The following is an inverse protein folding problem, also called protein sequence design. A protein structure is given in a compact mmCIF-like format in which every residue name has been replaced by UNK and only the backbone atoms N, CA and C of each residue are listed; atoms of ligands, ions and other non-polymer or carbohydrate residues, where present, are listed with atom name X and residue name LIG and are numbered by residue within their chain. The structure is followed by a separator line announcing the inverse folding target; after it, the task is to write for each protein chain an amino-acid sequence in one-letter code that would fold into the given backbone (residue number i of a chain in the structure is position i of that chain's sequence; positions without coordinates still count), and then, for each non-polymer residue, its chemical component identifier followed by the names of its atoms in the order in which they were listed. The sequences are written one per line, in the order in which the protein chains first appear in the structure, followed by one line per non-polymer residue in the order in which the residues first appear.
data_IF_833594171272
#
_entry.id   IF_833594171272
#
_cell.length_a   1.000
_cell.length_b   1.000
_cell.length_c   1.000
_cell.angle_alpha   90.00
_cell.angle_beta   90.00
_cell.angle_gamma   90.00
#
_symmetry.space_group_name_H-M   'P 1'
#
loop_
_entity.id
_entity.type
_entity.pdbx_description
1 polymer ?
#
# COMPACT_ATOMS: atom_id res chain seq x y z
N UNK A 1 -51.23 36.76 27.09
CA UNK A 1 -50.25 35.47 27.80
C UNK A 1 -50.39 34.02 27.29
N UNK A 2 -51.38 33.36 25.88
CA UNK A 2 -51.13 32.58 25.43
C UNK A 2 -50.18 32.25 24.36
N UNK A 3 -50.15 33.34 23.62
CA UNK A 3 -49.20 33.38 22.14
C UNK A 3 -47.59 33.02 22.38
N UNK A 4 -47.16 33.57 23.34
CA UNK A 4 -45.42 33.36 23.65
C UNK A 4 -45.10 31.84 23.83
N UNK A 5 -46.10 31.58 24.35
CA UNK A 5 -45.71 29.66 24.36
C UNK A 5 -45.87 28.81 23.33
N UNK A 6 -46.84 29.15 22.29
CA UNK A 6 -46.86 28.64 21.28
C UNK A 6 -45.37 28.47 20.37
N UNK A 7 -44.85 29.63 20.45
CA UNK A 7 -43.70 30.00 19.45
C UNK A 7 -42.03 29.20 20.38
N UNK A 8 -42.12 28.98 21.59
CA UNK A 8 -41.14 27.96 22.19
C UNK A 8 -41.17 27.00 21.83
N UNK A 9 -42.38 26.27 22.04
CA UNK A 9 -42.39 24.80 21.78
C UNK A 9 -42.04 24.17 20.45
N UNK A 10 -42.50 25.24 19.49
CA UNK A 10 -41.76 24.75 17.85
C UNK A 10 -40.61 24.85 17.62
N UNK A 11 -39.82 25.87 18.17
CA UNK A 11 -38.42 26.23 17.82
C UNK A 11 -37.36 24.72 18.86
N UNK A 12 -37.61 24.54 19.69
CA UNK A 12 -36.74 23.19 20.32
C UNK A 12 -37.05 21.62 19.75
N UNK A 13 -38.71 21.50 19.17
CA UNK A 13 -38.59 20.55 18.05
C UNK A 13 -38.06 20.21 16.83
N UNK A 14 -37.41 21.72 16.41
CA UNK A 14 -36.99 21.72 14.92
C UNK A 14 -35.17 21.88 15.22
N UNK A 15 -34.68 22.05 16.41
CA UNK A 15 -33.35 22.16 16.68
C UNK A 15 -33.39 20.69 17.32
N UNK A 16 -33.84 20.08 18.01
CA UNK A 16 -33.28 18.40 18.31
C UNK A 16 -33.54 17.62 17.01
N UNK A 17 -34.58 18.09 16.13
CA UNK A 17 -34.71 17.46 14.69
C UNK A 17 -33.04 17.02 13.52
N UNK A 18 -32.70 18.68 13.97
CA UNK A 18 -31.60 19.10 12.83
C UNK A 18 -29.96 18.30 13.73
N UNK A 19 -29.81 18.47 15.02
CA UNK A 19 -28.70 18.02 15.82
C UNK A 19 -28.92 16.10 16.11
N UNK A 20 -30.03 15.48 15.81
CA UNK A 20 -30.10 14.39 15.13
C UNK A 20 -29.64 13.53 14.22
N UNK A 21 -30.00 14.41 12.76
CA UNK A 21 -29.71 13.89 11.72
C UNK A 21 -28.10 14.59 11.49
N UNK A 22 -27.35 15.44 11.81
CA UNK A 22 -26.01 15.77 11.99
C UNK A 22 -25.75 14.98 12.49
N UNK A 23 -25.88 14.51 13.84
CA UNK A 23 -25.09 12.80 14.22
C UNK A 23 -24.79 11.35 13.36
N UNK A 24 -25.78 11.80 12.35
CA UNK A 24 -25.65 10.13 11.77
C UNK A 24 -24.85 10.65 10.71
N UNK A 25 -24.45 11.32 10.53
CA UNK A 25 -23.60 11.99 9.28
C UNK A 25 -22.22 11.31 9.38
N UNK A 26 -21.86 11.82 10.65
CA UNK A 26 -20.03 11.76 11.32
C UNK A 26 -20.05 9.78 10.94
N UNK A 27 -20.38 9.36 10.47
CA UNK A 27 -19.77 7.77 10.62
C UNK A 27 -18.85 7.44 9.74
N UNK A 28 -17.82 8.19 9.72
CA UNK A 28 -16.51 8.05 9.22
C UNK A 28 -15.98 6.34 9.30
N UNK A 29 -15.84 5.95 7.85
CA UNK A 29 -15.86 4.56 7.98
C UNK A 29 -14.78 4.74 8.73
N UNK A 30 -14.11 4.21 9.96
CA UNK A 30 -12.98 3.81 10.34
C UNK A 30 -12.51 2.88 10.02
N UNK A 31 -11.37 2.68 9.18
CA UNK A 31 -10.98 1.50 8.60
C UNK A 31 -10.18 0.69 9.91
N UNK A 32 -10.54 -0.42 10.14
CA UNK A 32 -9.91 -1.86 10.96
C UNK A 32 -8.92 -2.32 11.03
N UNK A 33 -7.92 -1.79 12.01
CA UNK A 33 -6.51 -2.51 11.45
C UNK A 33 -6.83 -3.86 11.51
N UNK A 34 -5.55 -4.35 10.65
CA UNK A 34 -5.60 -5.71 10.55
C UNK A 34 -5.24 -6.54 11.42
N UNK A 35 -5.87 -7.71 11.66
CA UNK A 35 -5.63 -8.69 12.97
C UNK A 35 -4.37 -8.74 13.00
N UNK A 36 -3.91 -9.68 12.27
CA UNK A 36 -2.38 -9.72 11.58
C UNK A 36 -1.76 -9.16 10.51
N UNK A 37 -0.46 -8.97 10.27
CA UNK A 37 0.08 -8.85 9.36
C UNK A 37 1.26 -9.79 8.87
N UNK A 38 1.37 -11.22 9.83
CA UNK A 38 2.32 -12.10 9.56
C UNK A 38 1.20 -13.39 8.83
N UNK A 39 0.30 -13.41 8.89
CA UNK A 39 -0.55 -14.32 8.11
C UNK A 39 -1.83 -13.61 6.81
N UNK A 40 -1.25 -13.92 5.86
CA UNK A 40 -1.68 -13.85 4.73
C UNK A 40 -3.46 -14.19 4.62
N UNK A 41 -3.59 -15.16 4.83
CA UNK A 41 -4.87 -15.46 4.77
C UNK A 41 -6.08 -14.86 6.06
N UNK A 42 -5.21 -14.33 7.17
CA UNK A 42 -6.20 -13.22 7.96
C UNK A 42 -6.08 -11.82 6.92
N UNK A 43 -4.99 -11.35 6.30
CA UNK A 43 -4.96 -10.25 5.63
C UNK A 43 -6.22 -10.26 4.65
N UNK A 44 -6.37 -11.03 4.06
CA UNK A 44 -7.37 -11.23 3.02
C UNK A 44 -8.62 -11.72 3.73
N UNK A 45 -9.44 -12.58 5.05
CA UNK A 45 -10.50 -12.32 5.59
C UNK A 45 -10.50 -11.06 6.18
N UNK A 46 -9.75 -9.94 6.19
CA UNK A 46 -10.18 -8.60 7.05
C UNK A 46 -10.23 -7.80 6.00
N UNK A 47 -9.54 -7.66 4.70
CA UNK A 47 -9.85 -7.25 3.76
C UNK A 47 -10.19 -7.91 2.04
N UNK A 48 -11.85 -8.36 2.07
CA UNK A 48 -11.34 -9.39 1.09
C UNK A 48 -11.52 -9.05 -0.70
N UNK A 49 -11.53 -7.48 -0.64
CA UNK A 49 -11.00 -6.50 -1.91
C UNK A 49 -9.15 -6.62 -2.21
N UNK A 50 -8.57 -6.91 -1.33
CA UNK A 50 -7.10 -6.91 -1.31
C UNK A 50 -6.63 -8.79 -1.78
N UNK A 51 -7.41 -8.90 -1.58
CA UNK A 51 -7.22 -10.74 -2.15
C UNK A 51 -7.60 -10.71 -3.64
N UNK A 52 -8.85 -10.10 -4.26
CA UNK A 52 -9.27 -10.11 -5.72
C UNK A 52 -8.12 -9.26 -6.21
N UNK A 53 -7.90 -7.89 -6.01
CA UNK A 53 -6.52 -6.65 -6.66
C UNK A 53 -5.27 -7.83 -6.64
N UNK A 54 -4.78 -8.40 -5.31
CA UNK A 54 -3.86 -9.16 -5.87
C UNK A 54 -4.48 -10.75 -6.52
N UNK A 55 -5.05 -10.81 -6.75
CA UNK A 55 -5.34 -12.22 -7.56
C UNK A 55 -5.27 -11.70 -9.04
N UNK A 56 -5.84 -10.70 -9.28
CA UNK A 56 -5.90 -10.06 -10.76
C UNK A 56 -4.65 -9.33 -11.30
N UNK A 57 -4.21 -8.85 -10.38
CA UNK A 57 -2.35 -8.75 -10.58
C UNK A 57 -1.28 -9.36 -10.64
N UNK A 58 -1.74 -11.26 -10.18
CA UNK A 58 -1.21 -12.35 -10.30
C UNK A 58 -1.02 -12.72 -11.70
N UNK A 59 -2.58 -12.89 -12.27
CA UNK A 59 -2.98 -13.10 -13.26
C UNK A 59 -2.55 -12.05 -14.82
N UNK A 60 -2.63 -11.24 -14.47
CA UNK A 60 -2.26 -10.00 -15.43
C UNK A 60 -0.88 -9.85 -15.59
N UNK A 61 0.14 -10.03 -14.80
CA UNK A 61 1.57 -9.67 -14.51
C UNK A 61 2.75 -10.91 -14.43
N UNK A 62 1.99 -12.15 -13.86
CA UNK A 62 2.46 -13.60 -13.78
C UNK A 62 3.39 -13.47 -12.54
N UNK A 63 3.13 -12.49 -11.53
CA UNK A 63 4.04 -11.77 -10.33
C UNK A 63 3.32 -13.10 -8.94
N UNK A 64 3.65 -13.62 -8.36
CA UNK A 64 3.30 -14.08 -7.46
C UNK A 64 2.40 -13.53 -6.34
N UNK A 65 1.22 -13.78 -5.68
CA UNK A 65 0.76 -13.25 -4.63
C UNK A 65 1.67 -12.80 -3.43
N UNK A 66 2.50 -13.88 -3.02
CA UNK A 66 3.19 -13.89 -1.71
C UNK A 66 4.14 -12.15 -1.76
N UNK A 67 4.62 -12.04 -3.41
CA UNK A 67 5.79 -11.51 -3.06
C UNK A 67 5.27 -10.08 -3.52
N UNK A 68 4.26 -9.58 -4.11
CA UNK A 68 3.07 -8.44 -4.14
C UNK A 68 3.05 -8.33 -2.90
N UNK A 69 2.37 -9.19 -2.23
CA UNK A 69 1.78 -8.22 -0.19
C UNK A 69 2.95 -8.72 0.32
N UNK A 70 4.52 -9.20 0.25
CA UNK A 70 5.35 -8.77 1.08
C UNK A 70 5.96 -7.71 0.67
N UNK A 71 5.96 -7.19 -0.56
CA UNK A 71 6.19 -5.43 -0.70
C UNK A 71 5.35 -4.54 -0.17
N UNK A 72 4.14 -4.66 -0.34
CA UNK A 72 3.54 -3.91 0.04
C UNK A 72 3.68 -3.60 1.95
N UNK A 73 3.87 -4.83 2.24
CA UNK A 73 4.29 -4.76 3.84
C UNK A 73 5.81 -4.34 4.26
N UNK A 74 6.54 -4.41 3.01
CA UNK A 74 7.99 -3.89 3.31
C UNK A 74 7.52 -2.31 3.32
N UNK A 75 7.39 -1.88 1.96
CA UNK A 75 7.40 -0.30 2.27
C UNK A 75 6.23 0.28 2.98
N UNK A 76 5.10 -0.17 3.38
CA UNK A 76 4.00 0.68 3.81
C UNK A 76 3.59 -0.15 5.28
N UNK A 77 3.52 -0.98 5.57
CA UNK A 77 3.10 -1.76 6.31
C UNK A 77 1.28 -2.05 6.47
N UNK A 78 1.10 -1.69 4.92
CA UNK A 78 -0.18 -1.66 4.71
C UNK A 78 -0.76 0.00 5.31
N UNK A 79 0.01 0.92 4.61
CA UNK A 79 -0.39 2.23 5.26
C UNK A 79 -0.52 3.31 3.89
N UNK A 80 -1.91 3.12 3.73
CA UNK A 80 -2.41 4.15 2.23
C UNK A 80 -1.27 5.42 1.74
N UNK A 81 -1.04 5.98 3.21
CA UNK A 81 -0.11 7.81 3.12
C UNK A 81 1.25 7.31 3.54
N UNK A 82 1.77 6.29 3.74
CA UNK A 82 2.70 5.94 4.19
C UNK A 82 4.01 6.98 3.44
N UNK A 83 5.22 7.94 4.11
CA UNK A 83 5.79 8.78 3.66
C UNK A 83 7.16 8.31 4.31
N UNK A 84 8.15 8.38 3.34
CA UNK A 84 9.58 8.48 3.71
C UNK A 84 9.52 9.65 5.23
N UNK A 85 10.14 9.34 6.56
CA UNK A 85 10.67 10.68 7.20
C UNK A 85 11.04 12.08 6.64
N UNK A 86 11.04 13.33 7.14
CA UNK A 86 11.56 14.01 6.69
C UNK A 86 13.31 13.95 7.40
N UNK A 87 13.84 14.77 6.69
CA UNK A 87 15.27 15.35 7.63
C UNK A 87 15.07 16.55 7.98
N UNK A 88 16.01 15.85 9.17
CA UNK A 88 15.78 17.39 10.24
C UNK A 88 17.42 18.07 10.01
N UNK A 89 17.12 19.20 9.85
CA UNK A 89 17.86 20.31 9.51
C UNK A 89 18.38 20.80 10.54
N UNK A 90 19.39 20.79 11.43
CA UNK A 90 20.24 20.79 12.97
C UNK A 90 19.38 19.98 13.92
N UNK A 91 19.32 18.82 13.44
CA UNK A 91 18.25 17.82 14.24
C UNK A 91 17.12 18.05 14.84
N UNK A 92 16.34 19.17 14.55
CA UNK A 92 15.08 19.48 14.73
C UNK A 92 14.38 20.40 14.07
N UNK A 93 14.50 21.09 13.21
CA UNK A 93 14.06 21.44 12.34
C UNK A 93 13.12 20.53 11.74
N UNK A 94 12.40 20.61 11.11
CA UNK A 94 12.02 18.99 10.27
C UNK A 94 12.03 20.04 8.34
N UNK A 95 12.84 18.96 7.86
CA UNK A 95 13.10 19.36 6.30
C UNK A 95 12.47 18.60 5.51
N UNK A 96 13.19 18.86 3.75
CA UNK A 96 12.80 18.50 2.73
C UNK A 96 12.97 17.02 3.24
N UNK A 97 12.01 16.06 2.95
CA UNK A 97 12.04 14.52 2.70
C UNK A 97 13.02 13.73 1.29
N UNK A 98 13.91 12.82 1.90
CA UNK A 98 15.09 12.11 0.77
C UNK A 98 14.24 11.96 -0.51
N UNK A 99 13.09 11.33 -0.51
CA UNK A 99 12.26 11.14 -1.88
C UNK A 99 10.70 11.13 -2.01
N UNK A 100 10.40 11.13 -3.06
CA UNK A 100 8.62 11.78 -3.32
C UNK A 100 8.30 10.22 -3.04
N UNK A 101 9.08 9.27 -2.60
CA UNK A 101 7.96 8.24 -2.35
C UNK A 101 7.03 8.03 -1.88
N UNK A 102 5.57 7.46 -2.07
CA UNK A 102 4.62 8.09 -1.26
C UNK A 102 3.27 6.26 -1.38
N UNK A 103 2.87 6.23 -0.44
CA UNK A 103 1.49 5.38 -0.68
C UNK A 103 1.52 3.95 -0.25
N UNK A 104 0.91 2.98 -0.38
CA UNK A 104 1.13 1.67 -0.18
C UNK A 104 2.53 1.04 -1.13
N UNK A 105 3.08 1.41 -2.26
CA UNK A 105 4.21 0.59 -3.12
C UNK A 105 5.41 1.33 -2.82
N UNK A 106 5.01 2.25 -2.25
CA UNK A 106 6.34 3.75 -2.01
C UNK A 106 7.24 4.05 -3.51
N UNK A 107 6.00 3.92 -4.31
CA UNK A 107 6.68 4.49 -5.75
C UNK A 107 7.15 6.40 -5.93
N UNK A 108 8.26 5.98 -5.90
CA UNK A 108 8.61 7.84 -6.43
C UNK A 108 7.76 8.44 -7.75
N UNK A 109 7.68 9.46 -8.08
CA UNK A 109 6.50 10.43 -9.06
C UNK A 109 6.99 9.83 -10.62
N UNK A 110 8.10 9.75 -10.52
CA UNK A 110 8.70 9.89 -12.22
C UNK A 110 8.46 8.24 -12.54
N UNK A 111 8.81 7.11 -11.54
CA UNK A 111 8.43 5.18 -11.94
C UNK A 111 7.02 5.99 -11.78
N UNK A 112 6.21 6.57 -11.46
CA UNK A 112 4.56 6.06 -10.71
C UNK A 112 3.74 7.24 -12.05
N UNK A 113 4.49 8.43 -12.74
CA UNK A 113 4.47 8.30 -13.71
C UNK A 113 3.90 7.50 -15.26
N UNK A 114 5.42 6.86 -15.07
CA UNK A 114 5.71 5.98 -16.10
C UNK A 114 4.64 4.81 -15.75
N UNK A 115 4.49 4.29 -14.81
CA UNK A 115 3.53 3.27 -15.02
C UNK A 115 2.05 3.90 -14.88
N UNK A 116 1.70 5.28 -14.99
CA UNK A 116 0.51 5.34 -15.82
C UNK A 116 0.18 5.25 -17.16
N UNK A 117 1.59 6.02 -17.80
CA UNK A 117 1.40 5.96 -19.14
C UNK A 117 1.60 4.65 -19.24
N UNK A 118 1.87 3.35 -19.25
CA UNK A 118 2.40 2.28 -19.61
C UNK A 118 1.27 1.26 -19.55
N UNK A 119 0.92 1.16 -18.34
CA UNK A 119 -0.29 0.29 -17.84
C UNK A 119 -1.04 0.92 -18.20
N UNK A 120 -1.50 1.56 -18.80
CA UNK A 120 -2.82 2.63 -19.21
C UNK A 120 -3.86 2.85 -18.10
N UNK A 121 -3.35 3.46 -16.72
CA UNK A 121 -3.82 3.76 -15.67
C UNK A 121 -3.85 5.21 -15.32
N UNK A 122 -4.07 6.07 -16.01
CA UNK A 122 -4.16 7.76 -15.74
C UNK A 122 -4.74 8.05 -14.43
N UNK A 123 -5.49 7.41 -14.12
CA UNK A 123 -6.39 7.72 -12.88
C UNK A 123 -5.77 6.97 -11.58
N UNK A 124 -4.99 6.50 -11.84
CA UNK A 124 -4.64 5.38 -10.80
C UNK A 124 -4.01 6.08 -9.36
N UNK A 125 -4.15 5.67 -8.12
CA UNK A 125 -3.45 6.48 -7.00
C UNK A 125 -2.82 5.88 -6.02
N UNK A 126 -1.72 6.29 -5.75
CA UNK A 126 -0.72 5.20 -5.21
C UNK A 126 -1.30 5.39 -3.36
N UNK A 127 -2.72 5.82 -3.27
CA UNK A 127 -3.01 5.72 -1.35
C UNK A 127 -4.36 4.62 -1.98
N UNK A 128 -4.58 4.07 -3.13
CA UNK A 128 -5.51 2.90 -3.20
C UNK A 128 -4.86 1.68 -3.71
N UNK A 129 -4.81 0.80 -2.62
CA UNK A 129 -4.23 -0.67 -2.39
C UNK A 129 -4.51 -1.60 -3.95
N UNK A 130 -5.52 -1.38 -5.25
CA UNK A 130 -5.53 -2.09 -5.80
C UNK A 130 -4.36 -1.61 -7.03
N UNK A 131 -4.83 -0.35 -7.06
CA UNK A 131 -3.31 0.71 -7.75
C UNK A 131 -1.99 0.35 -7.89
N UNK A 132 -1.82 0.15 -5.93
CA UNK A 132 -0.14 -0.09 -5.63
C UNK A 132 -0.45 -1.61 -5.45
N UNK A 133 -0.86 -2.28 -5.80
CA UNK A 133 -0.48 -3.51 -5.81
C UNK A 133 0.00 -4.20 -7.61
N UNK A 134 -0.97 -3.53 -8.24
CA UNK A 134 -0.95 -3.95 -9.99
C UNK A 134 0.50 -2.89 -10.47
N UNK A 135 0.65 -1.90 -9.59
CA UNK A 135 1.92 -1.03 -10.06
C UNK A 135 3.06 -2.04 -9.21
N UNK A 136 3.42 -2.67 -8.70
CA UNK A 136 4.12 -3.91 -8.41
C UNK A 136 4.28 -4.76 -9.05
N UNK A 137 3.12 -5.69 -9.63
CA UNK A 137 2.92 -6.55 -10.36
C UNK A 137 3.66 -5.80 -11.76
N UNK A 138 3.67 -4.81 -12.13
CA UNK A 138 3.77 -4.24 -13.44
C UNK A 138 5.27 -3.82 -13.69
N UNK A 139 5.71 -3.57 -12.65
CA UNK A 139 7.32 -3.19 -12.33
C UNK A 139 8.13 -4.49 -12.01
N UNK A 140 8.12 -5.76 -11.20
CA UNK A 140 8.28 -6.97 -11.10
C UNK A 140 8.34 -7.62 -12.55
N UNK A 141 7.49 -7.41 -13.18
CA UNK A 141 7.47 -8.17 -14.45
C UNK A 141 8.07 -7.24 -15.68
N UNK A 142 8.35 -6.33 -15.21
CA UNK A 142 9.68 -5.78 -16.39
C UNK A 142 10.78 -6.12 -15.79
N UNK A 143 11.22 -6.09 -14.39
CA UNK A 143 12.23 -6.77 -13.56
C UNK A 143 12.61 -7.94 -14.28
N UNK A 144 11.67 -9.00 -14.55
CA UNK A 144 11.94 -10.21 -14.79
C UNK A 144 12.33 -10.45 -15.94
N UNK A 145 12.00 -9.87 -16.98
CA UNK A 145 12.25 -9.49 -18.43
C UNK A 145 13.65 -8.85 -18.73
N UNK A 146 13.45 -7.42 -18.08
CA UNK A 146 14.99 -6.61 -18.14
C UNK A 146 16.23 -7.42 -17.32
N UNK A 147 16.19 -8.08 -16.40
CA UNK A 147 17.25 -8.77 -15.72
C UNK A 147 17.27 -9.78 -15.18
N UNK A 148 16.00 -10.62 -15.96
CA UNK A 148 16.76 -12.15 -16.46
C UNK A 148 16.61 -12.95 -14.99
N UNK A 149 15.25 -12.27 -14.31
CA UNK A 149 14.86 -12.50 -12.84
C UNK A 149 13.76 -13.55 -12.72
N UNK A 150 14.17 -14.79 -11.86
CA UNK A 150 13.09 -15.71 -11.82
C UNK A 150 11.60 -15.21 -10.31
N UNK A 151 10.50 -15.09 -11.17
CA UNK A 151 9.27 -14.74 -10.66
C UNK A 151 9.27 -14.90 -8.98
N UNK A 152 9.83 -16.59 -8.70
CA UNK A 152 9.88 -17.03 -7.27
C UNK A 152 11.11 -16.27 -6.65
N UNK A 153 11.87 -15.34 -7.34
CA UNK A 153 12.91 -14.66 -6.43
C UNK A 153 12.50 -13.69 -5.57
N UNK A 154 12.02 -13.45 -4.50
CA UNK A 154 11.66 -12.73 -3.96
C UNK A 154 12.65 -11.75 -3.92
N UNK A 155 14.39 -12.07 -3.44
CA UNK A 155 14.89 -11.52 -2.97
C UNK A 155 15.80 -10.53 -3.80
N UNK A 156 16.00 -11.05 -4.88
CA UNK A 156 16.38 -10.05 -6.33
C UNK A 156 15.57 -9.59 -6.56
N UNK A 157 14.65 -9.90 -6.93
CA UNK A 157 13.53 -8.62 -7.19
C UNK A 157 13.29 -7.58 -6.27
N UNK A 158 13.28 -7.86 -5.13
CA UNK A 158 13.59 -6.61 -3.80
C UNK A 158 14.39 -5.73 -4.27
N UNK A 159 15.79 -6.35 -4.44
CA UNK A 159 16.77 -5.81 -4.82
C UNK A 159 16.33 -4.37 -6.11
N UNK A 160 16.17 -5.19 -7.13
CA UNK A 160 15.71 -4.47 -8.49
C UNK A 160 14.86 -3.47 -7.94
N UNK A 161 13.52 -3.83 -7.22
CA UNK A 161 13.12 -2.79 -7.15
C UNK A 161 13.11 -1.89 -6.11
N UNK A 162 14.39 -1.73 -4.80
CA UNK A 162 14.72 -0.89 -4.29
C UNK A 162 15.66 0.25 -5.14
N UNK A 163 16.43 -0.53 -5.69
CA UNK A 163 18.40 -0.12 -6.60
C UNK A 163 17.50 0.42 -7.55
N UNK A 164 16.12 -0.18 -8.34
CA UNK A 164 15.86 0.44 -10.31
C UNK A 164 16.93 -0.82 -10.85
N UNK A 165 16.53 -1.11 -11.70
CA UNK A 165 17.27 -1.67 -12.75
C UNK A 165 18.74 -1.73 -13.03
N UNK A 166 18.74 -0.70 -13.27
CA UNK A 166 20.57 0.14 -13.74
C UNK A 166 21.67 -0.03 -12.26
N UNK A 167 20.79 0.06 -10.97
CA UNK A 167 21.88 -0.39 -9.38
C UNK A 167 21.61 -1.79 -9.36
N UNK A 168 20.72 -2.73 -9.84
CA UNK A 168 20.41 -3.45 -9.55
C UNK A 168 21.91 -4.21 -10.55
N UNK A 169 21.75 -3.95 -11.92
CA UNK A 169 22.49 -4.24 -12.56
C UNK A 169 24.24 -4.10 -12.43
N UNK A 170 24.34 -2.56 -12.21
CA UNK A 170 25.88 -2.18 -11.45
C UNK A 170 26.07 -2.88 -9.69
N UNK A 171 24.99 -3.69 -9.06
CA UNK A 171 25.16 -4.45 -7.94
C UNK A 171 25.38 -3.39 -6.66
N UNK A 172 24.95 -2.11 -7.06
CA UNK A 172 24.72 -1.06 -5.81
C UNK A 172 24.55 -1.62 -4.45
N UNK A 173 23.33 -2.95 -4.53
CA UNK A 173 22.87 -3.27 -2.73
C UNK A 173 23.84 -3.74 -2.76
N UNK A 174 24.61 -4.47 -3.00
CA UNK A 174 25.97 -5.27 -2.13
C UNK A 174 26.56 -4.36 -1.09
N UNK A 175 26.43 -2.90 -1.50
CA UNK A 175 27.48 -1.90 -0.69
C UNK A 175 26.35 -1.32 0.67
N UNK A 176 25.24 -2.29 0.70
CA UNK A 176 24.23 -1.29 1.38
C UNK A 176 23.82 -2.63 2.47
N UNK A 177 24.55 -2.78 3.39
CA UNK A 177 24.33 -4.24 4.63
C UNK A 177 22.75 -4.19 4.74
N UNK A 178 22.09 -3.02 5.34
CA UNK A 178 21.11 -2.92 5.64
C UNK A 178 20.02 -3.37 4.97
N UNK A 179 20.35 -3.30 3.31
CA UNK A 179 19.17 -3.77 2.11
C UNK A 179 19.43 -5.16 2.01
N UNK A 180 20.34 -5.62 2.00
CA UNK A 180 20.81 -7.52 2.03
C UNK A 180 19.66 -7.80 2.97
N UNK A 181 19.64 -7.11 4.11
CA UNK A 181 19.14 -7.45 5.52
C UNK A 181 17.89 -7.79 5.09
N UNK A 182 17.15 -6.52 4.59
CA UNK A 182 15.60 -6.22 4.32
C UNK A 182 15.08 -7.06 3.29
N UNK A 183 15.89 -7.28 2.35
CA UNK A 183 16.17 -8.30 1.12
C UNK A 183 15.65 -9.69 1.52
N UNK A 184 16.49 -10.44 2.79
CA UNK A 184 16.13 -11.65 3.50
C UNK A 184 14.94 -11.86 4.22
N UNK A 185 14.68 -10.65 4.69
CA UNK A 185 13.66 -10.55 5.28
C UNK A 185 12.35 -10.47 4.37
N UNK A 186 12.04 -10.05 3.42
CA UNK A 186 10.93 -9.99 2.54
C UNK A 186 10.70 -11.28 2.02
N UNK A 187 11.99 -11.61 1.44
CA UNK A 187 11.81 -13.19 0.63
C UNK A 187 11.82 -14.07 1.87
N UNK A 188 12.14 -13.94 3.26
CA UNK A 188 11.48 -15.18 4.14
C UNK A 188 9.70 -14.59 4.34
N UNK A 189 9.17 -13.53 4.75
CA UNK A 189 8.22 -13.18 4.70
C UNK A 189 7.44 -14.05 3.27
N UNK A 190 7.92 -13.69 1.81
CA UNK A 190 6.94 -14.08 1.17
C UNK A 190 6.99 -15.98 1.48
N UNK A 191 8.15 -16.20 1.68
CA UNK A 191 8.25 -17.98 1.79
C UNK A 191 7.26 -18.37 2.82
N UNK A 192 6.96 -17.71 3.40
CA UNK A 192 5.61 -18.12 5.02
C UNK A 192 4.50 -17.48 3.99
N UNK A 193 3.80 -16.47 3.36
CA UNK A 193 2.91 -16.21 2.38
C UNK A 193 2.63 -17.49 1.91
N UNK A 194 3.54 -17.50 1.09
CA UNK A 194 3.57 -19.06 -0.07
C UNK A 194 3.00 -19.77 0.84
N UNK A 195 3.33 -20.36 2.19
CA UNK A 195 2.72 -21.46 2.45
C UNK A 195 1.67 -21.57 3.03
N UNK A 196 1.28 -20.24 3.47
CA UNK A 196 -0.37 -20.11 4.10
C UNK A 196 -1.16 -20.56 2.92
N UNK A 197 -1.01 -19.82 1.95
CA UNK A 197 -1.77 -19.73 0.20
C UNK A 197 -2.13 -20.88 0.34
N UNK A 198 -1.26 -22.01 0.58
CA UNK A 198 -1.86 -23.18 0.25
C UNK A 198 -3.30 -23.60 0.85
N UNK A 199 -3.72 -23.16 2.06
CA UNK A 199 -4.84 -23.50 3.06
C UNK A 199 -6.25 -21.80 2.68
N UNK A 200 -5.43 -20.83 1.65
CA UNK A 200 -6.28 -19.65 1.40
C UNK A 200 -6.45 -19.45 0.20
N UNK A 201 -6.05 -20.09 -1.17
CA UNK A 201 -5.99 -19.74 -2.36
C UNK A 201 -6.80 -18.83 -2.91
N UNK A 202 -6.02 -18.16 -3.80
CA UNK A 202 -6.93 -16.71 -4.34
C UNK A 202 -8.16 -16.94 -4.98
#
# INVERSE_FOLDING_TARGET
MHLLRLLIGFGCRLISGVVLSAVLFLSGCIERPLRSVEDICQIFADRPQWKEAVGRTAERWGVPPEITVSFIYQESSFKSDARPPRRKLLSIIPWKRPTTAFGYAQAIDSTWARYQRDAGSADADRTDFADAVNFIGWYNQQSYTALGLSPRDARSSYFAYHEGHDGYQKKTYRKKKWLLKVAEQVAARADRYRKQLKSCPL
#
